data_IF_008726712214
#
_entry.id   IF_008726712214
#
_cell.length_a   1.000
_cell.length_b   1.000
_cell.length_c   1.000
_cell.angle_alpha   90.00
_cell.angle_beta   90.00
_cell.angle_gamma   90.00
#
_symmetry.space_group_name_H-M   'P 1'
#
loop_
_entity.id
_entity.type
_entity.pdbx_description
1 polymer ?
#
# COMPACT_ATOMS: atom_id res chain seq x y z
N UNK A 1 9.88 0.00 -5.65
CA UNK A 1 9.22 1.22 -5.06
C UNK A 1 10.27 1.49 -6.72
N UNK A 2 9.39 2.52 -7.44
CA UNK A 2 9.84 3.29 -8.32
C UNK A 2 10.75 4.68 -7.48
N UNK A 3 11.24 4.64 -6.57
CA UNK A 3 11.49 6.25 -6.09
C UNK A 3 13.17 6.18 -6.15
N UNK A 4 13.50 7.01 -6.61
CA UNK A 4 14.68 7.51 -6.65
C UNK A 4 15.40 7.78 -5.24
N UNK A 5 16.15 7.47 -5.00
CA UNK A 5 16.52 7.86 -3.42
C UNK A 5 16.28 9.03 -2.90
N UNK A 6 14.85 9.08 -1.95
CA UNK A 6 14.43 10.10 -1.15
C UNK A 6 15.26 11.38 -0.40
N UNK A 7 16.04 11.99 -1.15
CA UNK A 7 16.65 13.37 -0.77
C UNK A 7 15.89 14.26 -1.61
N UNK A 8 15.40 15.07 -0.19
CA UNK A 8 14.86 16.23 -0.65
C UNK A 8 15.19 16.67 -2.25
N UNK A 9 14.00 17.21 -3.03
CA UNK A 9 14.65 17.60 -4.44
C UNK A 9 15.13 16.99 -5.23
N UNK A 10 15.00 15.03 -5.40
CA UNK A 10 15.07 14.31 -5.70
C UNK A 10 14.78 14.14 -7.05
N UNK A 11 15.38 14.25 -8.54
CA UNK A 11 15.32 14.36 -9.78
C UNK A 11 14.30 12.74 -10.35
N UNK A 12 12.99 13.34 -10.75
CA UNK A 12 11.83 12.36 -11.39
C UNK A 12 11.44 12.88 -12.79
N UNK A 13 12.45 12.01 -13.73
CA UNK A 13 12.00 12.22 -14.92
C UNK A 13 11.12 10.67 -15.80
N UNK A 14 9.98 10.69 -15.55
CA UNK A 14 8.85 9.90 -16.03
C UNK A 14 9.56 8.55 -16.80
N UNK A 15 9.86 9.12 -18.43
CA UNK A 15 10.50 8.48 -18.77
C UNK A 15 11.70 7.13 -18.66
N UNK A 16 12.16 8.24 -17.96
CA UNK A 16 13.72 7.75 -17.01
C UNK A 16 13.35 6.39 -16.00
N UNK A 17 12.40 6.82 -15.10
CA UNK A 17 11.66 6.38 -14.04
C UNK A 17 10.59 4.74 -14.54
N UNK A 18 10.35 4.98 -15.69
CA UNK A 18 9.35 3.91 -16.24
C UNK A 18 10.47 2.81 -16.61
N UNK A 19 11.85 3.14 -17.29
CA UNK A 19 12.45 2.06 -17.75
C UNK A 19 13.43 1.57 -16.92
N UNK A 20 13.80 2.35 -15.54
CA UNK A 20 14.53 1.67 -14.26
C UNK A 20 13.34 0.87 -13.91
N UNK A 21 12.31 1.28 -13.21
CA UNK A 21 11.39 0.30 -12.50
C UNK A 21 10.98 -0.79 -13.39
N UNK A 22 10.78 -0.81 -14.75
CA UNK A 22 10.54 -2.03 -15.56
C UNK A 22 11.54 -2.94 -15.45
N UNK A 23 13.03 -2.23 -15.62
CA UNK A 23 14.23 -3.40 -15.29
C UNK A 23 14.07 -3.72 -13.89
N UNK A 24 14.04 -3.00 -12.86
CA UNK A 24 14.41 -3.63 -11.30
C UNK A 24 12.95 -4.45 -10.91
N UNK A 25 12.13 -4.72 -11.55
CA UNK A 25 10.95 -5.87 -11.74
C UNK A 25 11.26 -7.42 -12.09
N UNK A 26 11.89 -6.90 -13.64
CA UNK A 26 12.46 -7.89 -14.11
C UNK A 26 13.74 -8.28 -13.22
N UNK A 27 14.55 -7.80 -13.02
CA UNK A 27 15.71 -8.19 -12.21
C UNK A 27 15.57 -9.09 -11.02
N UNK A 28 14.40 -8.51 -10.19
CA UNK A 28 13.97 -9.29 -8.98
C UNK A 28 13.08 -10.46 -9.77
N UNK A 29 12.45 -10.66 -10.80
CA UNK A 29 11.71 -11.84 -10.98
C UNK A 29 13.00 -12.60 -11.40
N UNK A 30 13.51 -12.18 -12.48
CA UNK A 30 14.91 -13.30 -12.84
C UNK A 30 15.79 -13.90 -11.47
N UNK A 31 15.73 -12.92 -10.80
CA UNK A 31 16.22 -13.33 -9.63
C UNK A 31 15.79 -14.38 -8.23
N UNK A 32 14.65 -14.47 -8.11
CA UNK A 32 13.57 -14.88 -7.38
C UNK A 32 13.24 -15.77 -7.55
N UNK A 33 13.20 -16.22 -8.94
CA UNK A 33 11.99 -17.02 -9.64
C UNK A 33 10.68 -16.54 -9.35
N UNK A 34 10.07 -17.72 -9.91
CA UNK A 34 7.81 -17.88 -9.56
C UNK A 34 7.57 -17.69 -8.88
N UNK A 35 8.16 -18.37 -7.57
CA UNK A 35 7.32 -18.83 -6.14
C UNK A 35 7.65 -17.73 -5.21
N UNK A 36 8.27 -16.51 -5.18
CA UNK A 36 7.88 -15.42 -4.53
C UNK A 36 7.13 -14.43 -5.63
N UNK A 37 5.61 -14.11 -4.79
CA UNK A 37 4.71 -12.88 -5.43
C UNK A 37 5.89 -11.32 -4.87
N UNK A 38 5.47 -10.47 -6.24
CA UNK A 38 5.98 -9.15 -6.11
C UNK A 38 5.27 -8.07 -6.27
N UNK A 39 4.74 -7.43 -5.00
CA UNK A 39 3.92 -6.49 -4.84
C UNK A 39 4.99 -5.01 -5.21
N UNK A 40 4.44 -4.14 -6.22
CA UNK A 40 5.40 -2.95 -6.74
C UNK A 40 4.40 -1.39 -6.26
N UNK A 41 5.14 -1.21 -5.19
CA UNK A 41 4.44 0.35 -5.04
C UNK A 41 5.24 1.39 -6.24
N UNK A 42 3.87 2.30 -6.41
CA UNK A 42 4.45 3.17 -7.10
C UNK A 42 4.08 4.53 -7.00
N UNK A 43 3.61 4.51 -5.54
CA UNK A 43 3.52 5.66 -4.67
C UNK A 43 3.01 7.07 -5.25
N UNK A 44 2.32 6.87 -6.25
CA UNK A 44 1.37 7.95 -7.39
C UNK A 44 2.38 9.03 -8.04
N UNK A 45 3.93 7.95 -8.52
CA UNK A 45 5.20 8.79 -8.87
C UNK A 45 4.44 9.09 -10.58
N UNK A 46 3.86 8.35 -11.16
CA UNK A 46 3.19 8.53 -12.40
C UNK A 46 2.20 9.03 -13.08
N UNK A 47 1.79 9.76 -14.11
CA UNK A 47 0.57 10.37 -14.63
C UNK A 47 0.27 9.18 -15.62
N UNK A 48 -0.92 9.46 -15.74
CA UNK A 48 -1.66 7.95 -16.59
C UNK A 48 -0.82 7.36 -17.51
N UNK A 49 -0.24 7.84 -19.05
CA UNK A 49 0.72 7.47 -20.06
C UNK A 49 1.58 6.58 -19.54
N UNK A 50 2.45 7.60 -18.47
CA UNK A 50 3.60 6.82 -17.66
C UNK A 50 3.25 5.27 -17.00
N UNK A 51 1.54 5.79 -16.05
CA UNK A 51 2.16 4.22 -15.60
C UNK A 51 1.23 3.26 -16.54
N UNK A 52 0.28 3.37 -17.31
CA UNK A 52 0.19 2.39 -18.66
C UNK A 52 1.65 1.50 -19.50
N UNK A 53 2.14 2.91 -19.55
CA UNK A 53 3.70 2.05 -20.08
C UNK A 53 4.18 1.50 -19.29
N UNK A 54 4.49 1.64 -18.36
CA UNK A 54 5.08 1.09 -16.85
C UNK A 54 4.45 -0.75 -16.53
N UNK A 55 2.96 -0.52 -16.37
CA UNK A 55 2.08 -1.65 -16.35
C UNK A 55 2.39 -2.77 -17.64
N UNK A 56 2.24 -2.23 -18.78
CA UNK A 56 2.27 -2.95 -19.83
C UNK A 56 4.23 -3.59 -19.84
N UNK A 57 5.00 -2.83 -19.37
CA UNK A 57 6.38 -3.11 -18.93
C UNK A 57 6.41 -4.14 -18.46
N UNK A 58 6.04 -4.57 -17.23
CA UNK A 58 6.00 -5.39 -16.45
C UNK A 58 5.00 -6.87 -16.49
N UNK A 59 4.16 -6.28 -17.05
CA UNK A 59 3.32 -7.87 -17.38
C UNK A 59 4.12 -8.73 -17.91
N UNK A 60 4.40 -8.89 -18.27
CA UNK A 60 5.67 -10.43 -18.78
C UNK A 60 6.20 -11.45 -17.19
N UNK A 61 6.27 -10.59 -16.31
CA UNK A 61 6.96 -10.11 -14.85
C UNK A 61 5.85 -10.72 -13.36
N UNK A 62 4.87 -10.77 -14.30
CA UNK A 62 3.56 -11.09 -13.77
C UNK A 62 3.95 -10.79 -11.93
N UNK A 63 3.55 -9.31 -11.57
CA UNK A 63 3.70 -8.47 -10.44
C UNK A 63 2.19 -9.43 -10.01
N UNK A 64 2.23 -9.45 -8.76
CA UNK A 64 0.92 -9.28 -8.00
C UNK A 64 -0.07 -8.48 -7.79
N UNK A 65 0.68 -7.11 -7.30
CA UNK A 65 -0.45 -5.41 -7.97
C UNK A 65 0.83 -5.09 -8.36
N UNK A 66 0.35 -3.96 -8.92
CA UNK A 66 0.85 -2.28 -8.99
C UNK A 66 0.12 -1.21 -7.98
N UNK A 67 0.51 -1.08 -7.43
CA UNK A 67 0.17 -0.29 -6.13
C UNK A 67 0.18 1.23 -6.68
N UNK A 68 -0.55 2.26 -6.09
CA UNK A 68 -0.81 3.71 -6.38
C UNK A 68 0.44 4.02 -7.92
N UNK A 69 -0.70 3.59 -8.70
CA UNK A 69 0.15 3.69 -10.36
C UNK A 69 0.15 5.06 -10.91
N UNK A 70 -1.29 6.10 -10.13
CA UNK A 70 -1.16 7.23 -10.40
C UNK A 70 -1.69 8.05 -9.08
N UNK A 71 -1.43 9.30 -9.47
CA UNK A 71 -2.00 10.18 -8.16
C UNK A 71 -3.41 9.88 -7.57
N UNK A 72 -3.66 9.89 -5.93
CA UNK A 72 -5.17 9.96 -5.74
C UNK A 72 -6.50 10.58 -6.21
N UNK A 73 -6.28 12.20 -6.39
CA UNK A 73 -7.10 12.80 -6.14
C UNK A 73 -8.00 12.59 -7.72
N UNK A 74 -7.58 12.20 -8.60
CA UNK A 74 -8.33 12.45 -9.50
C UNK A 74 -8.66 10.17 -9.97
N UNK A 75 -9.19 9.38 -9.04
CA UNK A 75 -9.79 8.06 -9.56
C UNK A 75 -10.11 7.81 -10.70
N UNK A 76 -11.21 8.84 -11.06
CA UNK A 76 -11.26 8.51 -12.73
C UNK A 76 -10.82 8.15 -13.83
N UNK A 77 -9.08 8.82 -13.25
CA UNK A 77 -7.95 8.36 -14.29
C UNK A 77 -7.74 6.84 -14.76
N UNK A 78 -8.09 6.26 -13.09
CA UNK A 78 -7.39 4.62 -13.04
C UNK A 78 -7.94 4.28 -14.06
N UNK A 79 -9.61 4.60 -15.00
CA UNK A 79 -10.23 3.72 -15.63
C UNK A 79 -9.32 3.53 -17.19
N UNK A 80 -8.60 4.74 -17.39
CA UNK A 80 -7.21 5.05 -18.75
C UNK A 80 -5.86 3.89 -18.43
N UNK A 81 -5.48 3.66 -17.20
CA UNK A 81 -4.25 2.51 -16.49
C UNK A 81 -5.20 0.90 -16.58
N UNK A 82 -6.45 1.20 -16.16
CA UNK A 82 -7.31 0.08 -15.86
C UNK A 82 -7.59 -1.03 -17.38
N UNK A 83 -7.92 0.37 -18.05
CA UNK A 83 -8.72 -0.60 -20.06
C UNK A 83 -7.01 -0.76 -20.93
N UNK A 84 -5.89 -0.27 -20.42
CA UNK A 84 -4.88 -0.45 -20.67
C UNK A 84 -3.47 -2.00 -20.26
N UNK A 85 -4.29 -2.68 -19.43
CA UNK A 85 -3.18 -3.75 -18.57
C UNK A 85 -3.89 -4.39 -17.93
N UNK A 86 -3.16 -5.89 -17.94
CA UNK A 86 -3.54 -7.07 -17.42
C UNK A 86 -3.16 -7.41 -16.08
N UNK A 87 -2.67 -6.36 -15.87
CA UNK A 87 -1.46 -6.25 -14.31
C UNK A 87 -2.53 -5.68 -13.25
N UNK A 88 -3.02 -6.58 -11.90
CA UNK A 88 -3.80 -6.27 -11.17
C UNK A 88 -3.37 -4.37 -10.39
N UNK A 89 -4.31 -4.14 -10.16
CA UNK A 89 -4.35 -2.44 -9.24
C UNK A 89 -4.48 -3.06 -8.15
N UNK A 90 -4.17 -1.89 -7.25
CA UNK A 90 -3.99 -1.71 -5.97
C UNK A 90 -4.47 -0.32 -5.78
N UNK A 91 -4.65 0.28 -4.79
CA UNK A 91 -5.01 1.45 -4.69
C UNK A 91 -6.06 1.93 -3.38
N UNK A 92 -5.82 3.12 -2.32
CA UNK A 92 -6.88 3.28 -1.97
C UNK A 92 -6.11 3.53 -0.41
N UNK A 93 -4.95 3.74 0.16
CA UNK A 93 -3.57 4.51 1.13
C UNK A 93 -4.71 5.34 1.72
N UNK A 94 -4.57 6.63 0.25
CA UNK A 94 -4.78 8.37 0.44
C UNK A 94 -6.17 8.17 1.07
N UNK A 95 -7.16 7.34 1.11
CA UNK A 95 -8.80 7.70 0.94
C UNK A 95 -9.77 7.79 2.11
N UNK A 96 -9.78 8.77 2.43
CA UNK A 96 -10.50 9.31 3.85
C UNK A 96 -11.78 8.35 3.51
N UNK A 97 -12.43 7.39 4.15
CA UNK A 97 -14.06 7.25 4.55
C UNK A 97 -14.33 6.43 3.14
N UNK A 98 -15.84 5.62 3.39
CA UNK A 98 -16.30 4.96 2.09
C UNK A 98 -16.53 5.93 0.78
N UNK A 99 -16.80 7.02 1.03
CA UNK A 99 -17.32 7.58 0.09
C UNK A 99 -16.24 8.42 -1.04
N UNK A 100 -14.99 8.48 -0.96
CA UNK A 100 -13.67 8.28 -1.66
C UNK A 100 -13.83 6.48 -2.48
N UNK A 101 -13.82 5.69 -1.85
CA UNK A 101 -13.73 4.42 -3.13
C UNK A 101 -14.87 4.08 -3.46
N UNK A 102 -15.89 5.12 -3.24
CA UNK A 102 -17.34 4.93 -4.27
C UNK A 102 -16.66 4.31 -5.44
N UNK A 103 -16.42 5.24 -6.32
CA UNK A 103 -16.64 5.08 -7.51
C UNK A 103 -15.20 3.98 -8.31
N UNK A 104 -14.16 3.63 -7.72
CA UNK A 104 -13.70 2.78 -7.64
C UNK A 104 -14.05 1.49 -7.43
N UNK A 105 -14.83 1.23 -6.84
CA UNK A 105 -15.38 0.31 -6.16
C UNK A 105 -16.90 -0.19 -7.14
N UNK A 106 -17.37 0.89 -7.12
CA UNK A 106 -18.26 0.93 -8.35
C UNK A 106 -18.65 0.44 -10.08
N UNK A 107 -17.31 0.81 -10.40
CA UNK A 107 -16.61 1.05 -11.61
C UNK A 107 -15.61 -0.55 -11.70
N UNK A 108 -15.36 -1.19 -10.44
CA UNK A 108 -13.97 -2.24 -10.83
C UNK A 108 -12.56 -1.53 -11.36
N UNK A 109 -11.99 -0.78 -10.51
CA UNK A 109 -11.45 0.24 -11.34
C UNK A 109 -9.83 -0.28 -10.37
N UNK A 110 -9.96 -1.18 -9.69
CA UNK A 110 -9.24 -1.84 -8.83
C UNK A 110 -9.36 -3.35 -8.39
N UNK A 111 -8.06 -4.20 -8.32
CA UNK A 111 -8.58 -5.27 -7.64
C UNK A 111 -8.29 -5.78 -6.42
N UNK A 112 -7.31 -5.00 -5.67
CA UNK A 112 -7.28 -4.38 -4.17
C UNK A 112 -7.18 -3.33 -3.83
N UNK A 113 -8.06 -3.19 -2.40
CA UNK A 113 -8.14 -2.33 -1.58
C UNK A 113 -7.22 -1.94 -0.76
N UNK A 114 -6.04 -1.17 -0.80
CA UNK A 114 -5.35 -0.65 0.22
C UNK A 114 -5.98 -0.15 1.47
N UNK A 115 -6.60 -0.19 2.05
CA UNK A 115 -7.52 0.30 3.24
C UNK A 115 -6.95 0.42 3.86
N UNK A 116 -6.14 1.72 4.38
CA UNK A 116 -5.62 2.45 5.87
C UNK A 116 -6.57 2.57 6.59
N UNK A 117 -6.83 1.89 7.93
CA UNK A 117 -7.55 2.12 8.85
C UNK A 117 -7.60 3.13 9.49
N UNK A 118 -6.44 3.90 9.75
CA UNK A 118 -6.22 4.92 10.60
C UNK A 118 -6.49 6.35 9.55
N UNK A 119 -6.33 6.31 8.19
CA UNK A 119 -7.11 7.18 7.68
C UNK A 119 -8.40 6.96 7.25
N UNK A 120 -9.06 6.12 6.64
CA UNK A 120 -9.86 5.43 6.22
C UNK A 120 -11.33 6.12 7.18
N UNK A 121 -11.07 6.28 8.43
CA UNK A 121 -12.11 6.39 10.00
C UNK A 121 -12.21 5.19 11.06
N UNK A 122 -11.35 4.40 11.18
CA UNK A 122 -11.23 3.54 11.88
C UNK A 122 -12.09 2.13 11.40
N UNK A 123 -11.99 0.63 12.31
CA UNK A 123 -12.44 -0.55 11.84
C UNK A 123 -14.01 -0.85 11.19
N UNK A 124 -15.07 0.40 12.03
CA UNK A 124 -16.19 0.54 11.68
C UNK A 124 -16.20 0.93 10.03
N UNK A 125 -15.61 2.19 9.52
CA UNK A 125 -15.61 2.70 8.53
C UNK A 125 -15.03 1.86 7.30
N UNK A 126 -13.97 0.70 8.24
CA UNK A 126 -13.30 -0.06 6.92
C UNK A 126 -14.19 -0.89 6.81
N UNK A 127 -14.87 -1.66 7.51
CA UNK A 127 -15.51 -2.57 7.10
C UNK A 127 -16.74 -2.78 6.63
N UNK A 128 -17.30 -1.39 6.58
CA UNK A 128 -17.92 -0.98 5.30
C UNK A 128 -17.40 -1.21 3.88
N UNK A 129 -16.52 -0.88 3.71
CA UNK A 129 -15.78 -0.44 2.66
C UNK A 129 -15.09 -1.98 2.39
N UNK A 130 -14.82 -2.58 3.14
CA UNK A 130 -14.56 -4.40 2.49
C UNK A 130 -15.56 -4.90 2.50
N UNK A 131 -16.96 -5.11 3.00
CA UNK A 131 -18.18 -5.65 2.59
C UNK A 131 -18.82 -4.85 1.43
N UNK A 132 -18.20 -3.70 0.76
CA UNK A 132 -18.34 -3.31 -0.50
C UNK A 132 -17.58 -3.61 -1.30
N UNK A 133 -16.17 -3.61 -1.05
CA UNK A 133 -15.05 -4.43 -2.29
C UNK A 133 -15.97 -6.12 -2.46
N UNK A 134 -16.48 -6.75 -1.75
CA UNK A 134 -16.80 -8.25 -1.57
C UNK A 134 -17.93 -7.88 -2.60
N UNK A 135 -18.24 -7.29 -2.63
CA UNK A 135 -19.72 -7.39 -3.78
C UNK A 135 -19.19 -7.39 -5.10
N UNK A 136 -17.66 -6.82 -5.71
CA UNK A 136 -17.31 -6.65 -6.59
C UNK A 136 -15.78 -7.48 -6.95
N UNK A 137 -15.86 -8.43 -5.84
CA UNK A 137 -14.53 -9.36 -6.42
C UNK A 137 -13.58 -8.61 -5.49
N UNK A 138 -13.29 -7.62 -5.20
CA UNK A 138 -12.21 -6.96 -4.71
C UNK A 138 -11.52 -6.88 -3.64
N UNK A 139 -10.32 -7.67 -3.49
CA UNK A 139 -9.24 -8.25 -2.19
C UNK A 139 -9.00 -6.81 -1.91
N UNK A 140 -8.77 -7.77 -0.24
CA UNK A 140 -8.45 -6.62 0.64
C UNK A 140 -7.24 -6.41 0.55
N UNK A 141 -5.97 -5.83 0.54
CA UNK A 141 -4.46 -5.39 1.15
C UNK A 141 -4.43 -4.15 2.04
N UNK A 142 -4.74 -4.25 3.48
CA UNK A 142 -4.47 -3.05 3.99
C UNK A 142 -3.05 -2.56 4.26
N UNK A 143 -3.07 -1.25 3.70
CA UNK A 143 -2.03 -0.53 4.03
C UNK A 143 -2.01 -0.44 5.64
N UNK A 144 -0.87 -0.54 5.51
CA UNK A 144 -0.37 -0.77 7.05
C UNK A 144 1.17 -0.51 7.56
N UNK A 145 1.60 0.71 6.98
CA UNK A 145 3.48 1.00 7.56
C UNK A 145 3.59 1.46 8.80
N UNK A 146 2.44 1.72 9.91
CA UNK A 146 2.71 1.55 10.84
C UNK A 146 2.82 0.91 12.02
N UNK A 147 2.29 0.66 13.20
CA UNK A 147 2.81 0.38 14.56
C UNK A 147 1.92 -1.07 14.40
N UNK A 148 2.40 -1.42 16.02
CA UNK A 148 1.88 -2.64 16.34
C UNK A 148 0.38 -3.18 16.44
N UNK A 149 -0.74 -1.55 17.00
CA UNK A 149 -1.83 -1.31 17.27
C UNK A 149 -2.53 -1.02 15.80
N UNK A 150 -2.16 -0.83 14.26
CA UNK A 150 -2.53 -0.85 13.53
C UNK A 150 -2.33 -2.06 12.74
N UNK A 151 -1.13 -2.53 12.91
CA UNK A 151 -0.76 -4.27 12.71
C UNK A 151 -2.15 -4.96 13.30
N UNK A 152 -2.80 -4.91 14.23
CA UNK A 152 -3.61 -6.17 14.94
C UNK A 152 -5.27 -5.55 14.29
N UNK A 153 -5.15 -4.04 14.08
CA UNK A 153 -6.68 -3.62 13.42
C UNK A 153 -6.82 -4.21 12.30
N UNK A 154 -5.87 -4.24 10.98
CA UNK A 154 -5.78 -4.66 9.94
C UNK A 154 -5.73 -5.96 9.94
N UNK A 155 -5.25 -6.97 10.83
CA UNK A 155 -5.53 -8.32 10.93
C UNK A 155 -7.23 -8.29 11.63
N UNK A 156 -8.01 -7.90 12.17
CA UNK A 156 -9.19 -7.81 12.44
C UNK A 156 -9.70 -7.59 11.49
N UNK A 157 -9.51 -6.45 10.58
CA UNK A 157 -10.64 -6.83 9.08
C UNK A 157 -10.00 -7.54 8.72
N UNK A 158 -9.29 -8.36 8.05
CA UNK A 158 -9.06 -9.17 7.75
C UNK A 158 -9.65 -10.33 7.49
N UNK A 159 -9.73 -10.75 8.92
CA UNK A 159 -10.14 -11.93 9.70
C UNK A 159 -11.69 -11.88 9.67
N UNK A 160 -12.54 -10.64 9.31
CA UNK A 160 -13.81 -10.58 9.52
C UNK A 160 -14.43 -10.39 7.97
N UNK A 161 -13.23 -10.41 7.06
CA UNK A 161 -13.93 -10.56 5.56
C UNK A 161 -12.97 -11.24 4.51
N UNK A 162 -14.35 -11.97 3.67
CA UNK A 162 -14.17 -13.30 2.74
C UNK A 162 -12.91 -13.30 1.52
N UNK A 163 -12.94 -12.09 1.85
CA UNK A 163 -11.88 -11.82 0.02
C UNK A 163 -10.60 -11.10 0.88
N UNK A 164 -9.42 -11.98 1.33
CA UNK A 164 -8.27 -10.52 1.69
C UNK A 164 -6.71 -11.49 0.77
N UNK A 165 -6.16 -10.16 0.42
CA UNK A 165 -4.95 -10.93 -0.89
C UNK A 165 -3.62 -11.27 0.23
N UNK A 166 -3.36 -9.93 0.42
CA UNK A 166 -1.99 -9.56 1.63
C UNK A 166 -2.44 -8.71 2.53
N UNK A 167 -1.62 -8.57 3.67
CA UNK A 167 -1.71 -7.61 4.99
C UNK A 167 -0.28 -6.92 4.56
N UNK A 168 0.07 -5.72 4.44
CA UNK A 168 1.38 -5.09 4.80
C UNK A 168 1.62 -5.31 5.95
N UNK A 169 2.83 -6.01 6.65
CA UNK A 169 3.42 -5.60 7.73
C UNK A 169 4.98 -5.69 7.54
N UNK A 170 5.77 -4.19 7.23
CA UNK A 170 6.85 -3.98 7.47
C UNK A 170 7.44 -3.91 8.36
N UNK A 171 7.36 -4.47 9.58
CA UNK A 171 8.33 -4.74 10.75
C UNK A 171 6.98 -6.00 11.46
N UNK A 172 8.07 -7.05 10.89
CA UNK A 172 7.28 -8.34 11.87
C UNK A 172 6.74 -8.11 13.43
N UNK A 173 5.75 -8.62 13.98
CA UNK A 173 5.34 -8.11 15.13
C UNK A 173 6.86 -8.94 16.26
N UNK A 174 7.21 -8.26 17.39
CA UNK A 174 7.94 -8.91 18.72
C UNK A 174 9.37 -8.52 18.12
N UNK A 175 9.83 -7.55 16.74
CA UNK A 175 10.59 -7.11 16.62
C UNK A 175 11.21 -5.89 16.52
N UNK A 176 10.35 -5.13 16.95
CA UNK A 176 10.10 -3.11 17.17
C UNK A 176 9.40 -2.87 17.93
N UNK A 177 9.38 -1.97 19.06
CA UNK A 177 8.63 -1.10 19.61
C UNK A 177 8.04 -2.40 21.02
N UNK A 178 8.99 -3.35 21.49
CA UNK A 178 8.68 -4.20 22.36
C UNK A 178 8.75 -3.80 23.81
N UNK A 179 9.33 -2.48 24.23
CA UNK A 179 9.71 -1.95 25.32
C UNK A 179 8.10 -1.25 25.59
N UNK A 180 7.13 -0.52 24.25
CA UNK A 180 6.32 0.42 24.16
C UNK A 180 4.56 -0.93 23.90
N UNK A 181 5.17 -2.01 23.28
CA UNK A 181 4.19 -2.73 23.06
C UNK A 181 4.79 -4.40 23.14
N UNK A 182 4.65 -4.44 24.53
CA UNK A 182 4.93 -5.76 24.93
C UNK A 182 3.93 -6.89 25.06
N UNK A 183 3.27 -6.85 24.28
CA UNK A 183 2.29 -7.91 23.77
C UNK A 183 1.53 -7.30 22.45
N UNK A 184 2.09 -8.34 21.23
CA UNK A 184 1.89 -7.46 19.83
C UNK A 184 1.55 -8.52 19.67
N UNK A 185 0.53 -9.22 18.46
CA UNK A 185 -0.09 -9.75 17.93
C UNK A 185 0.85 -10.93 17.69
N UNK A 186 0.53 -12.65 17.40
CA UNK A 186 1.19 -13.60 16.57
C UNK A 186 1.81 -13.49 15.50
N UNK A 187 3.33 -13.64 15.54
CA UNK A 187 3.23 -13.89 14.06
C UNK A 187 4.49 -15.10 14.10
N UNK A 188 4.17 -15.79 12.92
CA UNK A 188 5.37 -17.24 12.62
C UNK A 188 5.09 -17.62 11.49
N UNK A 189 6.10 -17.86 10.80
CA UNK A 189 6.54 -18.30 9.44
C UNK A 189 5.96 -17.35 8.03
N UNK A 190 5.83 -16.05 8.33
CA UNK A 190 5.25 -15.40 7.53
C UNK A 190 3.91 -14.66 7.38
N UNK A 191 3.33 -15.44 9.09
CA UNK A 191 1.72 -15.47 9.10
C UNK A 191 1.49 -14.75 10.20
N UNK A 192 0.55 -13.67 10.34
CA UNK A 192 -0.04 -12.85 11.47
C UNK A 192 -1.22 -13.88 12.16
N UNK A 193 -0.85 -13.93 12.99
CA UNK A 193 -1.84 -15.07 13.94
C UNK A 193 -3.25 -14.89 14.29
N UNK A 194 -4.58 -15.47 14.81
CA UNK A 194 -5.24 -14.87 15.04
C UNK A 194 -5.20 -14.66 16.34
N UNK A 195 -5.33 -13.74 17.39
CA UNK A 195 -5.01 -13.21 18.95
C UNK A 195 -5.60 -13.75 19.81
N UNK A 196 -5.65 -14.86 20.79
CA UNK A 196 -6.46 -15.16 22.00
C UNK A 196 -6.76 -13.98 23.31
N UNK A 197 -6.60 -12.71 22.89
CA UNK A 197 -6.18 -11.72 23.89
C UNK A 197 -7.92 -11.06 24.00
N UNK A 198 -7.88 -10.34 24.13
CA UNK A 198 -9.16 -9.45 24.30
C UNK A 198 -8.72 -8.04 23.66
N UNK A 199 -10.29 -7.33 22.88
CA UNK A 199 -9.82 -6.01 21.92
C UNK A 199 -8.78 -6.67 20.70
N UNK A 200 -7.50 -5.59 20.56
CA UNK A 200 -6.90 -5.80 19.50
C UNK A 200 -5.91 -7.15 19.57
N UNK A 201 -5.99 -7.52 20.51
CA UNK A 201 -4.59 -8.24 21.38
C UNK A 201 -3.40 -7.83 21.74
N UNK A 202 -3.06 -6.30 21.65
CA UNK A 202 -1.85 -5.73 21.84
C UNK A 202 -2.46 -4.75 23.13
N UNK A 203 -1.21 -5.07 23.88
CA UNK A 203 -0.77 -4.41 25.25
C UNK A 203 -0.27 -2.75 24.84
N UNK A 204 -0.41 -1.86 25.20
CA UNK A 204 0.37 -0.59 25.21
C UNK A 204 0.91 -0.03 26.55
N UNK A 205 2.25 0.20 26.59
CA UNK A 205 2.83 0.67 27.98
C UNK A 205 3.15 2.20 28.09
N UNK A 206 2.45 2.81 29.26
CA UNK A 206 2.21 4.23 28.79
C UNK A 206 3.59 4.70 29.20
N UNK A 207 4.10 3.98 30.26
CA UNK A 207 5.57 4.35 31.41
C UNK A 207 6.43 4.59 30.73
N UNK A 208 6.45 3.61 29.28
CA UNK A 208 7.41 3.14 28.83
C UNK A 208 7.43 4.34 27.52
N UNK A 209 6.44 4.78 27.08
CA UNK A 209 6.42 5.49 26.11
C UNK A 209 6.69 7.13 26.51
N UNK A 210 8.14 7.38 26.27
CA UNK A 210 8.46 8.75 26.24
C UNK A 210 8.26 9.17 25.22
N UNK A 211 7.83 10.53 25.67
CA UNK A 211 8.15 11.91 24.57
C UNK A 211 9.42 11.87 23.81
N UNK A 212 9.01 11.70 22.93
CA UNK A 212 10.26 11.99 21.88
C UNK A 212 10.57 13.16 21.23
N UNK A 213 11.21 14.15 20.41
CA UNK A 213 11.45 14.90 19.66
C UNK A 213 10.47 14.92 18.69
N UNK A 214 9.10 15.51 17.95
CA UNK A 214 8.93 15.46 16.88
C UNK A 214 9.79 15.53 15.45
N UNK A 215 9.32 14.13 14.72
CA UNK A 215 10.38 14.07 13.41
C UNK A 215 9.20 14.67 12.50
N UNK A 216 9.64 16.32 12.21
CA UNK A 216 9.19 16.76 10.87
C UNK A 216 9.15 15.92 9.89
N UNK A 217 8.28 15.70 9.16
CA UNK A 217 9.03 14.88 7.76
C UNK A 217 8.54 15.90 7.15
N UNK A 218 9.95 15.99 6.66
CA UNK A 218 10.03 17.01 5.69
C UNK A 218 8.91 16.07 4.05
N UNK A 219 8.34 17.34 3.37
CA UNK A 219 7.84 16.60 2.34
C UNK A 219 8.81 15.98 0.99
N UNK A 220 8.50 15.07 0.57
CA UNK A 220 9.26 14.91 -0.82
C UNK A 220 8.41 15.43 -1.81
N UNK A 221 9.61 16.24 -2.21
CA UNK A 221 9.31 16.83 -3.98
C UNK A 221 10.30 16.38 -4.88
N UNK A 222 9.55 16.57 -6.11
CA UNK A 222 10.64 16.31 -7.17
C UNK A 222 10.21 17.13 -8.19
N UNK A 223 11.76 17.06 -8.29
CA UNK A 223 12.15 18.32 -9.82
C UNK A 223 12.46 17.66 -10.99
N UNK A 224 12.49 18.26 -11.76
CA UNK A 224 13.02 17.84 -13.28
C UNK A 224 14.24 18.18 -13.56
N UNK A 225 15.43 17.49 -14.66
CA UNK A 225 16.53 17.82 -15.03
C UNK A 225 16.77 19.21 -14.96
N UNK A 226 15.89 20.03 -15.64
CA UNK A 226 15.74 21.41 -16.14
C UNK A 226 15.15 22.73 -14.80
N UNK A 227 15.15 21.71 -13.75
CA UNK A 227 14.74 22.55 -12.56
C UNK A 227 13.10 22.73 -12.29
N UNK A 228 12.14 22.42 -13.48
CA UNK A 228 10.48 22.38 -12.98
C UNK A 228 10.33 21.25 -12.38
N UNK A 229 9.56 22.16 -11.59
CA UNK A 229 8.07 20.78 -10.66
C UNK A 229 7.77 19.66 -11.28
N UNK A 230 7.63 18.35 -10.35
CA UNK A 230 6.91 16.76 -11.42
C UNK A 230 5.99 16.79 -10.89
N UNK A 231 6.32 16.68 -9.14
CA UNK A 231 5.00 15.61 -8.20
C UNK A 231 5.98 16.18 -6.76
N UNK A 232 5.09 15.40 -5.99
CA UNK A 232 5.60 15.32 -4.31
C UNK A 232 5.39 14.00 -3.96
#
# INVERSE_FOLDING_TARGET
MVDPEGEEGSILEPSRAVRFGIEQVRAVREELGDEIEICVDVHTRLDPAAAIQFCKGVEAYRPFFIEDPIRSESSESLRLVRQQTSVPIAVGEQWAGKWAFRQVIEEELTDYARIDICIAGGLTEARKIAGWCETHYIYLAPHNPLGPVSTAACLHLCLASSLVGVQECPRPPGTAHTDVFPVQVPFEQGYLLVPDKPGLGVEFDEEAAVEGEPRAGKGIWYWREDGSYTNW
#
